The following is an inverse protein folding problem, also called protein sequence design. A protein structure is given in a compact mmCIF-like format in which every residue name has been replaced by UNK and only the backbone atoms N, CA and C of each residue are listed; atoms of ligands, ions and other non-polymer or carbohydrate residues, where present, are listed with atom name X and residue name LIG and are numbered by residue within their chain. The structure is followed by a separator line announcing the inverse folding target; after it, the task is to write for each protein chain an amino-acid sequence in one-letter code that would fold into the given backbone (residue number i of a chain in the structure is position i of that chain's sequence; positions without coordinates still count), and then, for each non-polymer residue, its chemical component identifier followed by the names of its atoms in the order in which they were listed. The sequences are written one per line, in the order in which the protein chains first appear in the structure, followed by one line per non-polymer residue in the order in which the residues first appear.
data_IF_257100970286
#
_entry.id   IF_257100970286
#
_cell.length_a   1.000
_cell.length_b   1.000
_cell.length_c   1.000
_cell.angle_alpha   90.00
_cell.angle_beta   90.00
_cell.angle_gamma   90.00
#
_symmetry.space_group_name_H-M   'P 1'
#
loop_
_entity.id
_entity.type
_entity.pdbx_description
1 polymer ?
#
# COMPACT_ATOMS: atom_id res chain seq x y z
N UNK A 1 9.23 -10.34 51.69
CA UNK A 1 9.03 -10.66 50.70
C UNK A 1 8.86 -11.92 50.10
N UNK A 2 7.95 -12.25 49.39
CA UNK A 2 7.98 -13.80 49.40
C UNK A 2 8.66 -14.00 48.20
N UNK A 3 9.76 -15.21 48.47
CA UNK A 3 10.71 -15.88 48.00
C UNK A 3 9.74 -17.34 47.19
N UNK A 4 9.63 -17.16 45.77
CA UNK A 4 8.91 -18.10 45.00
C UNK A 4 8.05 -18.46 45.32
N UNK A 5 7.12 -17.45 44.46
CA UNK A 5 5.73 -17.47 44.47
C UNK A 5 4.84 -16.22 43.18
N UNK A 6 4.14 -16.62 42.20
CA UNK A 6 3.65 -16.14 41.21
C UNK A 6 2.49 -15.05 41.78
N UNK A 7 2.80 -13.98 41.87
CA UNK A 7 1.96 -13.23 42.87
C UNK A 7 0.82 -13.05 41.53
N UNK A 8 -0.34 -13.54 41.88
CA UNK A 8 -1.70 -12.94 41.17
C UNK A 8 -2.10 -11.79 41.56
N UNK A 9 -2.27 -10.34 40.77
CA UNK A 9 -3.05 -9.60 41.16
C UNK A 9 -4.73 -9.97 40.88
N UNK A 10 -5.13 -10.13 42.54
CA UNK A 10 -6.51 -10.13 42.55
C UNK A 10 -7.13 -9.06 41.73
N UNK A 11 -8.59 -8.98 40.87
CA UNK A 11 -9.59 -8.30 40.00
C UNK A 11 -9.20 -7.29 40.77
N UNK A 12 -9.81 -7.10 42.41
CA UNK A 12 -9.78 -5.81 43.12
C UNK A 12 -8.63 -4.97 43.22
N UNK A 13 -7.27 -5.77 43.08
CA UNK A 13 -6.25 -4.83 43.20
C UNK A 13 -6.01 -4.27 41.72
N UNK A 14 -6.47 -4.99 40.67
CA UNK A 14 -6.58 -4.80 39.34
C UNK A 14 -7.38 -3.38 38.79
N UNK A 15 -8.39 -3.11 39.40
CA UNK A 15 -9.41 -2.39 39.51
C UNK A 15 -8.79 -1.25 39.91
N UNK A 16 -8.43 -1.54 41.22
CA UNK A 16 -8.20 -0.31 42.11
C UNK A 16 -6.88 0.52 41.19
N UNK A 17 -6.43 -0.20 41.24
CA UNK A 17 -5.01 0.14 40.25
C UNK A 17 -5.06 0.61 39.06
N UNK A 18 -5.83 0.17 38.17
CA UNK A 18 -6.40 0.80 36.37
C UNK A 18 -7.01 2.08 37.20
N UNK A 19 -7.76 2.26 38.14
CA UNK A 19 -8.74 3.36 38.04
C UNK A 19 -7.86 4.91 39.11
N UNK A 20 -6.93 3.95 39.68
CA UNK A 20 -5.46 5.15 40.24
C UNK A 20 -5.15 5.75 39.06
N UNK A 21 -4.38 4.66 38.11
CA UNK A 21 -3.90 5.10 36.67
C UNK A 21 -4.77 5.97 36.28
N UNK A 22 -5.59 5.73 35.56
CA UNK A 22 -6.75 6.80 35.04
C UNK A 22 -6.77 8.21 35.25
N UNK A 23 -7.09 8.09 36.97
CA UNK A 23 -7.20 9.24 37.39
C UNK A 23 -5.98 10.43 37.87
N UNK A 24 -4.82 9.67 37.86
CA UNK A 24 -3.24 10.48 37.49
C UNK A 24 -3.20 11.06 36.07
N UNK A 25 -3.34 10.26 34.73
CA UNK A 25 -3.04 10.19 33.74
C UNK A 25 -4.38 11.74 33.36
N UNK A 26 -5.24 11.20 33.39
CA UNK A 26 -6.59 12.46 33.39
C UNK A 26 -6.18 14.17 34.24
N UNK A 27 -5.92 13.98 35.41
CA UNK A 27 -5.26 15.31 36.16
C UNK A 27 -3.74 15.49 35.51
N UNK A 28 -3.35 14.50 35.21
CA UNK A 28 -2.16 15.16 34.83
C UNK A 28 -1.92 16.24 33.05
N UNK A 29 -3.33 15.10 32.73
CA UNK A 29 -3.32 15.69 31.34
C UNK A 29 -4.46 17.11 31.26
N UNK A 30 -5.07 17.02 32.87
CA UNK A 30 -5.78 18.93 33.00
C UNK A 30 -4.67 19.69 33.18
N UNK A 31 -3.77 19.30 34.20
CA UNK A 31 -2.14 20.37 33.89
C UNK A 31 -1.57 20.64 33.28
N UNK A 32 -1.18 19.59 32.01
CA UNK A 32 -0.61 20.07 30.91
C UNK A 32 -0.80 20.96 29.58
N UNK A 33 -2.25 20.62 29.67
CA UNK A 33 -3.16 21.47 28.33
C UNK A 33 -3.41 22.79 28.77
N UNK A 34 -3.79 23.09 30.31
CA UNK A 34 -3.62 24.36 31.14
C UNK A 34 -2.12 25.29 30.75
N UNK A 35 -0.99 24.52 30.91
CA UNK A 35 0.64 24.52 30.68
C UNK A 35 0.83 25.27 29.05
N UNK A 36 0.38 24.65 28.29
CA UNK A 36 0.53 24.72 26.65
C UNK A 36 -0.28 25.94 26.54
N UNK A 37 -1.92 25.72 26.94
CA UNK A 37 -2.56 27.48 26.62
C UNK A 37 -1.91 28.39 27.33
N UNK A 38 -1.45 28.56 28.85
CA UNK A 38 -0.43 29.49 28.94
C UNK A 38 0.75 29.46 28.32
N UNK A 39 1.78 28.79 28.11
CA UNK A 39 2.32 28.85 27.39
C UNK A 39 2.60 29.80 25.96
N UNK A 40 1.79 29.33 24.97
CA UNK A 40 1.08 30.16 24.37
C UNK A 40 0.74 31.57 23.96
N UNK A 41 -0.21 31.55 25.43
CA UNK A 41 -0.57 32.90 25.49
C UNK A 41 0.84 33.89 26.01
N UNK A 42 1.29 33.47 26.80
CA UNK A 42 3.03 34.41 27.06
C UNK A 42 3.39 34.31 26.01
N UNK A 43 3.82 33.59 25.35
CA UNK A 43 4.35 33.80 23.55
C UNK A 43 3.91 34.93 22.78
N UNK A 44 2.76 35.27 23.01
CA UNK A 44 1.79 36.33 22.32
C UNK A 44 2.04 37.65 23.21
N UNK A 45 2.16 37.36 24.78
CA UNK A 45 2.30 38.46 25.30
C UNK A 45 3.60 39.27 24.96
N UNK A 46 4.04 40.51 24.63
CA UNK A 46 5.21 40.71 23.72
C UNK A 46 5.83 41.42 25.29
N UNK A 47 6.77 40.51 26.13
CA UNK A 47 8.10 40.27 26.95
C UNK A 47 7.74 41.18 28.17
N UNK A 48 5.97 42.26 28.32
CA UNK A 48 5.88 43.12 29.56
C UNK A 48 5.55 42.43 30.67
N UNK A 49 5.14 41.53 30.47
CA UNK A 49 3.84 40.28 31.46
C UNK A 49 4.90 39.16 31.82
N UNK A 50 5.33 39.24 33.35
CA UNK A 50 6.16 38.07 34.60
C UNK A 50 4.96 36.93 34.11
N UNK A 51 3.62 36.76 34.56
CA UNK A 51 2.98 35.63 34.41
C UNK A 51 1.28 36.54 34.22
N UNK A 52 0.50 35.22 34.80
CA UNK A 52 -1.08 35.67 34.53
C UNK A 52 -1.32 36.27 35.92
N UNK A 53 -2.57 36.75 35.42
CA UNK A 53 -3.57 37.09 37.20
C UNK A 53 -4.19 35.66 37.23
N UNK A 54 -4.83 35.40 38.73
CA UNK A 54 -5.09 34.29 38.95
C UNK A 54 -6.67 34.23 38.57
N UNK A 55 -7.57 35.03 38.15
CA UNK A 55 -8.62 34.60 37.19
C UNK A 55 -8.41 34.38 35.85
N UNK A 56 -7.51 34.76 35.33
CA UNK A 56 -7.25 34.16 33.92
C UNK A 56 -6.18 32.74 34.22
N UNK A 57 -5.60 32.24 34.53
CA UNK A 57 -5.29 30.82 34.93
C UNK A 57 -6.92 30.22 35.57
N UNK A 58 -7.30 31.03 35.94
CA UNK A 58 -9.08 30.18 36.88
C UNK A 58 -9.72 29.84 34.88
N UNK A 59 -9.41 30.59 34.55
CA UNK A 59 -10.34 30.79 32.80
C UNK A 59 -9.51 29.63 31.90
N UNK A 60 -8.11 29.49 31.70
CA UNK A 60 -7.47 28.74 31.28
C UNK A 60 -7.50 26.95 31.88
N UNK A 61 -7.68 26.67 33.12
CA UNK A 61 -7.88 25.26 33.63
C UNK A 61 -9.57 25.50 33.36
N UNK A 62 -10.30 26.44 33.37
CA UNK A 62 -12.26 25.58 33.26
C UNK A 62 -12.30 26.10 31.61
N UNK A 63 -11.12 26.15 30.83
CA UNK A 63 -11.54 25.64 29.83
C UNK A 63 -10.99 24.64 29.05
N UNK A 64 -9.99 23.81 29.64
CA UNK A 64 -9.78 22.63 29.81
C UNK A 64 -10.96 21.40 30.81
N UNK A 65 -11.22 21.59 31.35
CA UNK A 65 -11.84 20.96 32.26
C UNK A 65 -13.36 21.12 31.55
N UNK A 66 -13.39 21.93 31.22
CA UNK A 66 -15.15 21.88 30.08
C UNK A 66 -15.00 20.87 28.70
N UNK A 67 -13.69 20.87 28.26
CA UNK A 67 -13.18 19.59 27.60
C UNK A 67 -13.18 18.25 27.93
N UNK A 68 -12.63 17.81 29.45
CA UNK A 68 -12.70 16.81 29.89
C UNK A 68 -13.90 16.21 30.32
N UNK A 69 -14.69 17.02 31.13
CA UNK A 69 -15.90 16.68 31.53
C UNK A 69 -17.57 17.28 31.13
N UNK A 70 -17.24 17.66 30.07
CA UNK A 70 -18.07 18.55 29.51
C UNK A 70 -18.64 20.62 30.19
N UNK A 71 -19.96 20.78 30.08
CA UNK A 71 -20.40 22.03 30.32
C UNK A 71 -20.12 22.38 32.04
N UNK A 72 -19.23 22.70 31.85
CA UNK A 72 -19.04 22.75 34.12
C UNK A 72 -19.34 24.72 34.47
N UNK A 73 -19.80 24.97 35.13
CA UNK A 73 -19.35 26.64 35.83
C UNK A 73 -18.15 27.26 36.58
N UNK A 74 -17.60 28.20 36.23
CA UNK A 74 -16.11 28.45 36.12
C UNK A 74 -15.78 28.55 37.86
N UNK A 75 -16.88 28.63 38.98
CA UNK A 75 -16.95 28.31 39.67
C UNK A 75 -16.29 27.53 40.41
N UNK A 76 -17.20 25.84 39.80
CA UNK A 76 -16.94 24.90 40.14
C UNK A 76 -15.69 23.73 39.41
N UNK A 77 -15.10 24.36 38.94
CA UNK A 77 -13.89 24.25 37.89
C UNK A 77 -12.76 23.36 39.12
N UNK A 78 -12.46 23.60 40.33
CA UNK A 78 -11.66 23.27 40.74
C UNK A 78 -12.52 21.71 42.07
N UNK A 79 -13.82 21.92 42.29
CA UNK A 79 -14.82 20.32 42.84
C UNK A 79 -14.87 19.39 42.00
N UNK A 80 -14.28 20.16 40.75
CA UNK A 80 -13.84 18.24 39.78
C UNK A 80 -12.60 17.63 40.07
N UNK A 81 -11.80 18.73 39.70
CA UNK A 81 -10.36 17.86 40.09
C UNK A 81 -9.83 17.73 41.55
N UNK A 82 -10.42 18.31 42.41
CA UNK A 82 -10.67 17.88 43.87
C UNK A 82 -11.04 16.87 44.21
N UNK A 83 -12.21 16.73 43.55
CA UNK A 83 -12.76 15.31 43.42
C UNK A 83 -12.11 14.15 42.79
N UNK A 84 -11.81 14.11 42.02
CA UNK A 84 -11.10 13.61 41.16
C UNK A 84 -9.40 12.93 41.99
N UNK A 85 -8.88 14.03 42.46
CA UNK A 85 -7.48 13.62 43.56
C UNK A 85 -8.20 13.06 45.02
N UNK A 86 -9.16 13.29 45.57
CA UNK A 86 -9.48 12.79 46.03
C UNK A 86 -9.81 11.26 46.44
N UNK A 87 -10.50 10.82 45.09
CA UNK A 87 -10.77 9.30 43.91
C UNK A 87 -9.54 8.91 44.20
N UNK A 88 -8.29 9.60 43.39
CA UNK A 88 -6.95 8.69 43.20
C UNK A 88 -6.30 8.39 44.93
N UNK A 89 -6.48 9.29 45.89
CA UNK A 89 -6.10 9.11 47.25
C UNK A 89 -6.63 7.65 47.60
N UNK A 90 -8.00 8.20 47.90
CA UNK A 90 -8.93 6.66 48.18
C UNK A 90 -8.33 5.12 47.23
N UNK A 91 -8.13 5.25 46.32
CA UNK A 91 -7.83 4.24 45.45
C UNK A 91 -6.28 4.07 45.81
N UNK A 92 -5.64 4.45 45.63
CA UNK A 92 -4.09 4.67 46.30
C UNK A 92 -4.32 3.99 47.94
N UNK A 93 -4.61 4.26 48.62
CA UNK A 93 -4.81 3.69 49.74
C UNK A 93 -5.96 2.45 49.74
N UNK A 94 -6.08 2.28 48.49
CA UNK A 94 -7.20 0.67 48.47
C UNK A 94 -5.78 -0.06 48.26
N UNK A 95 -5.12 0.29 47.43
CA UNK A 95 -4.17 -0.54 47.09
C UNK A 95 -2.87 -0.78 47.90
N UNK A 96 -2.61 0.27 48.45
CA UNK A 96 -1.77 0.03 49.59
C UNK A 96 -2.52 -0.93 50.83
N UNK A 97 -3.82 -1.31 51.16
CA UNK A 97 -4.16 -2.12 52.31
C UNK A 97 -4.14 -3.24 51.74
N UNK A 98 -4.42 -3.66 50.47
CA UNK A 98 -4.90 -4.60 49.57
C UNK A 98 -3.19 -5.46 49.71
N UNK A 99 -1.63 -4.36 49.61
CA UNK A 99 -0.98 -4.80 49.65
C UNK A 99 0.04 -5.17 50.95
N UNK A 100 -0.85 -4.42 52.01
CA UNK A 100 -0.29 -4.43 53.49
C UNK A 100 -0.63 -5.92 54.41
N UNK A 101 -1.81 -6.07 54.28
CA UNK A 101 -3.01 -7.40 54.61
C UNK A 101 -2.40 -8.26 54.01
N UNK A 102 -1.42 -8.22 52.90
CA UNK A 102 -0.93 -9.33 52.18
C UNK A 102 -2.27 -10.50 51.68
N UNK A 103 -2.94 -9.89 51.36
CA UNK A 103 -4.60 -10.78 50.57
C UNK A 103 -4.21 -10.82 48.65
N UNK A 104 -2.63 -10.56 48.75
CA UNK A 104 -2.75 -11.16 47.52
C UNK A 104 -2.46 -12.93 47.49
N UNK A 105 -3.83 -13.25 46.67
CA UNK A 105 -3.95 -14.60 46.70
C UNK A 105 -2.79 -15.47 46.13
N UNK A 106 -2.68 -15.88 47.60
CA UNK A 106 -1.32 -17.62 47.45
C UNK A 106 -2.40 -18.35 46.79
N UNK A 107 -2.53 -19.59 45.67
CA UNK A 107 -3.32 -20.30 45.07
C UNK A 107 -3.65 -21.38 46.01
N UNK A 108 -4.51 -21.04 46.89
CA UNK A 108 -5.39 -21.77 47.91
C UNK A 108 -6.24 -22.71 46.85
N UNK A 109 -5.65 -24.70 46.45
CA UNK A 109 -6.66 -24.74 45.48
C UNK A 109 -8.16 -25.13 45.94
N UNK A 110 -8.93 -24.58 45.35
CA UNK A 110 -10.48 -24.80 45.03
C UNK A 110 -10.74 -26.46 45.21
N UNK A 111 -11.60 -26.95 46.17
CA UNK A 111 -11.73 -28.30 46.47
C UNK A 111 -12.92 -28.43 45.37
N UNK A 112 -11.63 -29.29 44.18
CA UNK A 112 -12.29 -29.62 42.87
C UNK A 112 -13.49 -30.83 43.53
N UNK A 113 -15.01 -29.89 43.22
CA UNK A 113 -16.35 -30.50 43.54
C UNK A 113 -16.42 -32.00 42.95
N UNK A 114 -15.25 -32.33 41.58
CA UNK A 114 -15.66 -34.03 40.98
C UNK A 114 -13.68 -34.62 41.01
N UNK A 115 -14.14 -35.54 41.10
CA UNK A 115 -12.50 -36.11 40.23
C UNK A 115 -11.90 -35.59 39.53
N UNK A 116 -10.60 -35.40 38.86
CA UNK A 116 -9.87 -34.98 38.01
C UNK A 116 -10.55 -35.77 36.41
N UNK A 117 -10.64 -37.64 36.62
CA UNK A 117 -11.28 -37.85 35.45
C UNK A 117 -12.57 -37.06 35.02
N UNK A 118 -13.54 -37.14 35.33
CA UNK A 118 -14.95 -36.79 35.61
C UNK A 118 -14.53 -35.24 35.56
N UNK A 119 -13.67 -33.82 35.66
CA UNK A 119 -13.65 -32.85 34.99
C UNK A 119 -12.99 -32.93 33.71
N UNK A 120 -11.96 -33.74 33.40
CA UNK A 120 -11.45 -33.91 31.68
C UNK A 120 -12.84 -34.33 31.30
N UNK A 121 -13.50 -35.42 31.49
CA UNK A 121 -14.41 -36.00 30.68
C UNK A 121 -15.63 -34.78 30.58
N UNK A 122 -15.66 -33.59 31.62
CA UNK A 122 -16.79 -32.56 30.93
C UNK A 122 -15.96 -31.57 30.00
N UNK A 123 -14.74 -31.54 30.31
CA UNK A 123 -13.82 -30.06 29.50
C UNK A 123 -13.89 -31.34 27.96
N UNK A 124 -13.61 -32.09 27.80
CA UNK A 124 -13.70 -32.77 26.26
C UNK A 124 -15.29 -33.06 25.94
N UNK A 125 -16.05 -32.92 27.01
CA UNK A 125 -17.91 -32.94 25.94
C UNK A 125 -17.95 -31.06 25.71
N UNK A 126 -17.31 -30.04 26.35
CA UNK A 126 -17.57 -29.18 26.05
C UNK A 126 -16.71 -28.64 25.12
N UNK A 127 -15.65 -29.50 24.85
CA UNK A 127 -14.87 -28.81 23.90
C UNK A 127 -15.05 -29.22 22.21
N UNK A 128 -15.89 -30.62 22.33
CA UNK A 128 -16.50 -30.88 21.12
C UNK A 128 -17.22 -30.67 20.44
N UNK A 129 -18.51 -30.14 21.19
CA UNK A 129 -20.07 -29.60 21.05
C UNK A 129 -19.15 -28.13 20.56
N UNK A 130 -18.02 -27.54 21.46
CA UNK A 130 -17.81 -25.68 20.77
C UNK A 130 -17.00 -26.09 19.34
N UNK A 131 -16.29 -27.21 18.83
CA UNK A 131 -15.63 -27.87 17.53
C UNK A 131 -17.13 -27.52 16.82
N UNK A 132 -18.12 -28.62 17.13
CA UNK A 132 -19.08 -28.66 16.24
C UNK A 132 -19.82 -27.34 15.78
N UNK A 133 -20.03 -26.27 16.73
CA UNK A 133 -20.30 -25.34 16.62
C UNK A 133 -19.69 -24.13 16.17
N UNK A 134 -18.29 -24.51 15.87
CA UNK A 134 -17.16 -23.62 15.00
C UNK A 134 -17.30 -24.04 13.12
N UNK A 135 -17.25 -25.51 13.27
CA UNK A 135 -17.62 -25.82 12.39
C UNK A 135 -18.96 -25.54 11.60
N UNK A 136 -20.12 -25.13 11.74
CA UNK A 136 -21.25 -24.88 11.56
C UNK A 136 -21.11 -23.45 11.04
N UNK A 137 -20.35 -22.60 11.69
CA UNK A 137 -19.82 -21.34 11.98
C UNK A 137 -19.28 -20.94 10.18
N UNK A 138 -18.36 -22.36 10.51
CA UNK A 138 -17.20 -22.43 9.04
C UNK A 138 -18.33 -22.54 7.85
N UNK A 139 -18.90 -23.48 8.39
CA UNK A 139 -19.95 -23.95 6.86
C UNK A 139 -20.65 -22.96 6.40
N UNK A 140 -21.10 -22.34 7.26
CA UNK A 140 -22.32 -20.91 7.01
C UNK A 140 -21.14 -19.70 5.72
N UNK A 141 -19.54 -19.58 6.58
CA UNK A 141 -19.20 -18.75 6.10
C UNK A 141 -18.34 -18.96 4.71
N UNK A 142 -18.09 -20.04 4.50
CA UNK A 142 -18.23 -21.03 3.05
C UNK A 142 -19.08 -20.83 2.26
N UNK A 143 -20.49 -20.89 2.54
CA UNK A 143 -21.56 -20.90 1.77
C UNK A 143 -21.62 -19.25 1.38
N UNK A 144 -21.51 -18.65 2.36
CA UNK A 144 -21.51 -17.58 1.98
C UNK A 144 -20.63 -16.09 1.34
N UNK A 145 -19.13 -17.06 1.03
CA UNK A 145 -18.20 -16.89 0.20
C UNK A 145 -18.53 -17.33 -1.24
N UNK A 146 -19.09 -18.51 -1.48
CA UNK A 146 -19.42 -19.36 -2.30
C UNK A 146 -20.45 -18.48 -3.15
N UNK A 147 -21.45 -17.70 -2.67
CA UNK A 147 -22.67 -16.68 -2.91
C UNK A 147 -22.26 -15.14 -3.42
N UNK A 148 -20.94 -15.22 -2.51
CA UNK A 148 -20.40 -13.26 -2.82
C UNK A 148 -19.84 -13.85 -4.40
N UNK A 149 -18.75 -15.19 -4.50
CA UNK A 149 -18.10 -15.42 -5.32
C UNK A 149 -19.23 -15.57 -7.05
N UNK A 150 -20.54 -15.94 -6.75
CA UNK A 150 -21.18 -15.66 -8.22
C UNK A 150 -21.90 -14.31 -7.93
N UNK A 151 -22.04 -13.42 -7.10
CA UNK A 151 -22.54 -12.39 -7.21
C UNK A 151 -20.98 -11.44 -8.51
N UNK A 152 -19.85 -11.80 -7.75
CA UNK A 152 -18.71 -11.12 -8.00
C UNK A 152 -18.58 -11.56 -9.74
N UNK A 153 -18.99 -12.68 -9.94
CA UNK A 153 -18.83 -13.23 -11.73
C UNK A 153 -20.06 -12.95 -12.45
N UNK A 154 -21.38 -12.07 -11.83
CA UNK A 154 -22.18 -12.24 -12.58
C UNK A 154 -21.66 -10.43 -13.18
N UNK A 155 -21.17 -9.37 -12.11
CA UNK A 155 -21.29 -8.15 -12.27
C UNK A 155 -19.64 -7.76 -12.77
N UNK A 156 -18.94 -8.96 -13.40
CA UNK A 156 -17.92 -9.22 -13.75
C UNK A 156 -18.40 -9.40 -15.58
N UNK A 157 -19.49 -9.99 -15.60
CA UNK A 157 -20.35 -10.48 -16.87
C UNK A 157 -21.44 -9.19 -17.03
N UNK A 158 -21.71 -8.53 -16.19
CA UNK A 158 -22.62 -7.03 -16.44
C UNK A 158 -21.59 -6.31 -16.86
N UNK A 159 -20.31 -5.72 -16.38
CA UNK A 159 -19.73 -5.24 -16.93
C UNK A 159 -18.47 -5.18 -18.22
N UNK A 160 -18.89 -6.20 -18.57
CA UNK A 160 -18.25 -7.07 -20.17
C UNK A 160 -19.37 -6.52 -21.12
N UNK A 161 -20.90 -6.72 -20.62
CA UNK A 161 -21.69 -6.42 -21.45
C UNK A 161 -21.55 -4.55 -21.49
N UNK A 162 -21.60 -3.74 -20.57
CA UNK A 162 -21.33 -2.18 -20.42
C UNK A 162 -20.29 -1.93 -21.40
N UNK A 163 -19.01 -2.71 -21.39
CA UNK A 163 -17.97 -2.66 -22.27
C UNK A 163 -18.40 -2.65 -23.43
N UNK A 164 -18.96 -3.43 -23.83
CA UNK A 164 -19.12 -3.75 -25.16
C UNK A 164 -20.10 -2.62 -25.84
N UNK A 165 -21.20 -2.62 -25.13
CA UNK A 165 -22.12 -1.00 -25.80
C UNK A 165 -21.12 0.24 -25.65
N UNK A 166 -20.15 0.60 -24.96
CA UNK A 166 -19.65 1.60 -24.86
C UNK A 166 -18.68 1.46 -26.08
N UNK A 167 -17.87 0.68 -26.46
CA UNK A 167 -17.45 0.18 -27.77
C UNK A 167 -18.21 0.39 -29.09
N UNK A 168 -19.43 -0.14 -29.36
CA UNK A 168 -20.14 -0.15 -30.19
C UNK A 168 -21.20 1.51 -30.13
N UNK A 169 -20.90 2.45 -28.97
CA UNK A 169 -21.59 3.49 -29.34
C UNK A 169 -20.10 4.41 -29.84
N UNK A 170 -18.96 4.29 -29.49
CA UNK A 170 -17.75 4.79 -29.93
C UNK A 170 -17.30 4.71 -31.17
N UNK A 171 -17.78 3.34 -31.53
CA UNK A 171 -17.57 3.25 -33.25
C UNK A 171 -18.67 3.70 -33.93
N UNK A 172 -20.02 4.71 -33.20
CA UNK A 172 -20.67 5.01 -33.95
C UNK A 172 -20.58 6.58 -33.82
N UNK A 173 -19.67 6.93 -32.98
CA UNK A 173 -19.39 8.49 -32.97
C UNK A 173 -18.19 9.10 -33.52
N UNK A 174 -17.40 7.89 -33.85
CA UNK A 174 -16.24 7.77 -35.40
C UNK A 174 -16.78 7.75 -36.39
N UNK A 175 -18.07 7.14 -36.58
CA UNK A 175 -18.98 7.11 -37.68
C UNK A 175 -19.26 8.22 -37.83
N UNK A 176 -20.18 8.83 -37.41
CA UNK A 176 -20.44 9.95 -36.97
C UNK A 176 -19.43 11.39 -37.67
N UNK A 177 -18.50 11.26 -36.81
CA UNK A 177 -17.22 12.23 -37.43
C UNK A 177 -16.43 12.09 -38.39
N UNK A 178 -16.58 10.85 -39.21
CA UNK A 178 -16.14 10.70 -40.54
C UNK A 178 -17.12 11.23 -41.43
N UNK A 179 -18.79 11.14 -41.30
CA UNK A 179 -19.16 11.56 -42.07
C UNK A 179 -19.51 13.11 -42.13
N UNK A 180 -19.38 13.67 -41.03
CA UNK A 180 -19.21 15.53 -40.77
C UNK A 180 -18.27 16.04 -41.30
N UNK A 181 -16.81 15.23 -40.99
CA UNK A 181 -15.53 15.79 -41.39
C UNK A 181 -15.74 15.68 -43.10
N UNK A 182 -16.53 14.82 -43.96
CA UNK A 182 -16.81 14.69 -45.38
C UNK A 182 -17.63 15.52 -45.64
N UNK A 183 -18.95 16.11 -44.77
CA UNK A 183 -19.62 17.11 -45.19
C UNK A 183 -19.14 18.42 -45.17
N UNK A 184 -18.34 18.72 -43.62
CA UNK A 184 -17.03 19.93 -43.82
C UNK A 184 -16.17 20.11 -45.08
N UNK A 185 -15.54 19.21 -45.45
CA UNK A 185 -14.85 19.23 -46.67
C UNK A 185 -15.33 19.37 -47.69
N UNK A 186 -16.91 18.56 -47.98
CA UNK A 186 -17.48 19.41 -49.02
C UNK A 186 -17.79 20.91 -48.97
N UNK A 187 -18.29 21.03 -48.34
CA UNK A 187 -19.40 22.82 -48.04
C UNK A 187 -17.62 23.56 -48.10
N UNK A 188 -16.30 23.06 -47.56
CA UNK A 188 -15.35 24.35 -47.88
C UNK A 188 -14.87 23.86 -48.92
N UNK A 189 -14.77 22.78 -49.68
CA UNK A 189 -14.37 22.70 -51.42
C UNK A 189 -15.54 24.08 -51.95
N UNK A 190 -16.88 23.66 -51.67
CA UNK A 190 -17.64 24.30 -52.25
C UNK A 190 -17.82 25.95 -51.81
N UNK A 191 -17.66 26.81 -50.76
CA UNK A 191 -16.89 27.80 -50.58
C UNK A 191 -16.03 28.39 -51.20
N UNK A 192 -14.54 27.27 -51.86
CA UNK A 192 -13.71 27.69 -52.14
C UNK A 192 -14.00 28.08 -53.49
N UNK A 193 -14.99 26.97 -54.59
CA UNK A 193 -15.56 27.20 -55.83
C UNK A 193 -15.85 28.33 -55.81
N UNK A 194 -16.73 28.64 -54.87
CA UNK A 194 -17.84 29.87 -55.03
C UNK A 194 -16.82 31.55 -55.00
N UNK A 195 -15.64 31.70 -53.80
CA UNK A 195 -14.65 32.65 -53.55
C UNK A 195 -14.31 32.43 -55.39
N UNK A 196 -13.73 31.48 -55.70
CA UNK A 196 -13.13 31.80 -57.31
C UNK A 196 -14.18 31.96 -58.14
N UNK A 197 -15.14 31.95 -58.34
CA UNK A 197 -16.38 32.32 -59.56
C UNK A 197 -16.86 33.97 -58.90
N UNK A 198 -17.02 34.09 -57.37
CA UNK A 198 -16.85 35.68 -56.99
C UNK A 198 -15.94 36.84 -57.28
N UNK A 199 -14.71 35.77 -57.37
CA UNK A 199 -13.68 36.64 -58.11
C UNK A 199 -13.79 36.76 -59.83
N UNK A 200 -13.52 35.26 -60.08
CA UNK A 200 -13.44 35.53 -61.70
C UNK A 200 -14.34 36.69 -62.42
N UNK A 201 -15.70 36.95 -61.41
CA UNK A 201 -16.84 37.97 -61.92
C UNK A 201 -16.56 40.00 -61.48
N UNK A 202 -15.65 39.65 -60.19
CA UNK A 202 -15.24 40.94 -59.95
C UNK A 202 -14.43 41.43 -61.08
N UNK A 203 -13.21 40.41 -61.53
CA UNK A 203 -11.92 40.64 -62.66
C UNK A 203 -13.13 41.13 -64.07
N UNK A 204 -14.08 40.45 -64.17
CA UNK A 204 -14.85 40.55 -65.63
C UNK A 204 -15.46 41.74 -65.62
N UNK A 205 -15.76 42.29 -64.14
CA UNK A 205 -16.54 43.68 -64.15
C UNK A 205 -15.94 44.95 -63.83
N UNK A 206 -14.28 44.25 -63.92
CA UNK A 206 -13.31 45.61 -63.45
C UNK A 206 -12.53 45.37 -64.92
N UNK A 207 -12.46 44.45 -65.80
CA UNK A 207 -12.06 44.71 -67.35
C UNK A 207 -12.83 45.08 -67.50
N UNK A 208 -14.41 45.49 -67.36
CA UNK A 208 -15.67 45.73 -68.40
C UNK A 208 -15.71 47.54 -68.00
N UNK A 209 -15.42 47.55 -66.60
CA UNK A 209 -15.52 49.23 -66.53
C UNK A 209 -13.78 49.40 -66.72
N UNK A 210 -12.61 49.15 -67.10
CA UNK A 210 -11.61 49.60 -67.90
C UNK A 210 -12.03 49.68 -69.36
N UNK A 211 -12.43 48.54 -70.32
CA UNK A 211 -13.41 48.53 -71.48
C UNK A 211 -14.18 49.95 -71.58
N UNK A 212 -14.89 50.44 -70.67
CA UNK A 212 -15.59 51.00 -70.87
C UNK A 212 -15.41 52.44 -70.33
N UNK A 213 -14.31 52.57 -69.78
CA UNK A 213 -13.40 53.77 -69.65
C UNK A 213 -12.73 54.15 -70.75
N UNK A 214 -12.05 52.80 -71.51
CA UNK A 214 -11.29 52.93 -72.84
C UNK A 214 -12.26 53.43 -73.89
N UNK A 215 -13.09 52.88 -73.74
CA UNK A 215 -13.92 53.62 -74.92
C UNK A 215 -14.43 54.85 -74.69
N UNK A 216 -14.80 55.29 -73.20
CA UNK A 216 -15.19 56.72 -72.89
C UNK A 216 -14.04 57.43 -73.69
N UNK A 217 -12.84 57.62 -73.29
CA UNK A 217 -11.57 58.08 -73.58
C UNK A 217 -11.65 58.27 -75.37
N UNK A 218 -11.60 56.93 -75.76
CA UNK A 218 -11.95 56.82 -76.95
C UNK A 218 -12.62 57.76 -77.97
N UNK A 219 -13.94 57.70 -77.34
CA UNK A 219 -15.02 58.19 -77.88
C UNK A 219 -14.51 59.83 -77.59
N UNK A 220 -14.13 60.48 -76.72
CA UNK A 220 -13.31 61.56 -76.40
C UNK A 220 -12.75 61.93 -77.00
N UNK A 221 -11.31 61.11 -77.16
CA UNK A 221 -10.35 61.51 -78.45
C UNK A 221 -10.97 61.35 -80.14
N UNK A 222 -11.93 60.45 -80.36
CA UNK A 222 -12.84 60.66 -81.43
C UNK A 222 -13.66 61.38 -81.38
N UNK A 223 -14.07 61.86 -80.53
CA UNK A 223 -15.01 63.17 -81.06
C UNK A 223 -14.05 64.23 -80.97
N UNK A 224 -12.58 64.30 -80.71
CA UNK A 224 -11.78 65.36 -81.03
C UNK A 224 -11.07 65.01 -82.35
N UNK A 225 -10.98 64.05 -82.66
CA UNK A 225 -10.51 63.21 -83.94
C UNK A 225 -11.18 63.13 -85.02
N UNK A 226 -12.69 63.15 -84.87
CA UNK A 226 -13.99 63.53 -85.31
C UNK A 226 -14.27 64.98 -85.74
N UNK A 227 -14.06 65.90 -84.87
CA UNK A 227 -13.79 67.16 -85.19
C UNK A 227 -12.63 67.30 -85.90
N UNK A 228 -11.57 66.51 -86.47
CA UNK A 228 -10.91 66.54 -87.12
C UNK A 228 -10.51 65.51 -88.64
N UNK A 229 -11.72 64.40 -88.47
CA UNK A 229 -12.24 63.52 -89.19
C UNK A 229 -13.22 64.02 -89.99
N UNK A 230 -14.16 64.97 -89.90
CA UNK A 230 -14.35 65.87 -90.89
C UNK A 230 -13.70 66.75 -91.60
N UNK A 231 -12.46 67.36 -90.89
CA UNK A 231 -11.36 67.54 -91.69
C UNK A 231 -10.60 66.59 -92.77
N UNK A 232 -10.77 65.09 -92.66
CA UNK A 232 -9.42 64.41 -92.92
C UNK A 232 -10.39 63.29 -93.69
N UNK A 233 -11.32 62.59 -93.25
CA UNK A 233 -11.83 61.15 -93.24
C UNK A 233 -13.21 61.72 -94.90
N UNK A 234 -12.70 62.92 -94.98
CA UNK A 234 -13.28 63.34 -96.37
C UNK A 234 -12.13 62.39 -97.53
N UNK A 235 -12.34 61.38 -97.51
CA UNK A 235 -11.23 59.81 -98.30
C UNK A 235 -11.35 58.42 -98.34
N UNK A 236 -11.05 57.24 -97.00
CA UNK A 236 -11.43 56.02 -97.62
C UNK A 236 -11.54 55.17 -96.21
N UNK A 237 -12.30 54.06 -96.43
CA UNK A 237 -11.71 52.57 -96.23
C UNK A 237 -12.19 51.01 -96.23
N UNK A 238 -11.67 50.23 -96.23
CA UNK A 238 -12.05 48.88 -97.43
C UNK A 238 -11.47 47.63 -96.47
N UNK A 239 -12.34 46.51 -96.05
CA UNK A 239 -11.82 44.64 -95.12
C UNK A 239 -12.39 44.22 -94.12
N UNK A 240 -11.87 42.18 -93.93
CA UNK A 240 -12.62 41.28 -92.63
C UNK A 240 -11.54 39.66 -92.34
N UNK A 241 -11.72 38.73 -91.89
CA UNK A 241 -12.78 37.90 -90.55
C UNK A 241 -12.22 36.52 -90.05
N UNK A 242 -12.63 34.86 -89.31
CA UNK A 242 -12.52 34.08 -88.23
C UNK A 242 -13.02 32.65 -88.51
N UNK A 243 -12.81 31.66 -87.36
CA UNK A 243 -12.50 30.26 -85.99
C UNK A 243 -12.50 28.50 -86.42
N UNK A 244 -12.48 27.52 -85.77
CA UNK A 244 -13.14 26.96 -84.03
C UNK A 244 -12.59 25.49 -84.03
N UNK A 245 -12.39 24.10 -83.37
CA UNK A 245 -12.88 23.11 -82.24
C UNK A 245 -12.55 21.47 -82.06
N UNK A 246 -12.62 20.53 -81.14
CA UNK A 246 -12.76 19.72 -79.75
C UNK A 246 -12.55 17.90 -79.57
N UNK A 247 -12.55 16.89 -79.14
CA UNK A 247 -12.81 15.68 -77.41
C UNK A 247 -12.77 14.38 -77.36
N UNK A 248 -12.87 13.03 -76.57
CA UNK A 248 -13.11 12.30 -75.19
C UNK A 248 -12.88 10.74 -75.15
N UNK A 249 -12.83 9.60 -74.08
CA UNK A 249 -13.48 8.80 -72.82
C UNK A 249 -13.17 7.24 -71.86
N UNK A 250 -13.45 6.34 -70.99
CA UNK A 250 -13.75 5.41 -70.50
C UNK A 250 -12.83 3.67 -70.02
N UNK A 251 -13.07 2.41 -69.28
CA UNK A 251 -13.34 1.37 -68.21
C UNK A 251 -13.10 0.32 -68.07
N UNK A 252 -13.39 -0.84 -66.95
CA UNK A 252 -12.56 -2.79 -66.00
C UNK A 252 -13.21 -3.74 -65.36
N UNK A 253 -12.50 -4.97 -64.67
CA UNK A 253 -13.40 -5.60 -63.65
C UNK A 253 -11.86 -7.21 -63.12
N UNK A 254 -12.26 -8.58 -62.45
CA UNK A 254 -12.55 -9.22 -61.21
C UNK A 254 -12.44 -10.79 -61.24
N UNK A 255 -12.90 -11.63 -59.51
CA UNK A 255 -12.16 -13.07 -59.00
C UNK A 255 -12.76 -14.04 -58.23
N UNK A 256 -12.30 -15.22 -57.32
CA UNK A 256 -12.58 -16.78 -56.53
C UNK A 256 -11.37 -17.58 -56.22
N UNK A 257 -11.43 -18.58 -55.46
CA UNK A 257 -12.29 -20.01 -54.38
C UNK A 257 -11.09 -21.33 -53.86
N UNK A 258 -11.62 -22.79 -52.73
CA UNK A 258 -11.77 -23.63 -51.98
C UNK A 258 -11.19 -25.28 -51.75
N UNK A 259 -11.17 -26.54 -51.18
CA UNK A 259 -11.56 -27.53 -49.61
C UNK A 259 -10.93 -28.74 -49.24
N UNK A 260 -10.93 -29.80 -48.78
CA UNK A 260 -11.04 -31.02 -47.20
C UNK A 260 -10.82 -32.33 -46.86
N UNK A 261 -10.84 -33.50 -45.39
CA UNK A 261 -10.42 -34.89 -45.39
C UNK A 261 -10.36 -35.83 -43.51
N UNK A 262 -10.19 -37.14 -43.49
CA UNK A 262 -9.63 -37.95 -42.09
C UNK A 262 -10.07 -39.22 -42.48
N UNK A 263 -9.64 -40.29 -41.32
CA UNK A 263 -9.89 -41.19 -40.23
C UNK A 263 -9.56 -42.89 -39.58
N UNK A 264 -9.12 -43.71 -38.74
CA UNK A 264 -9.24 -44.88 -37.54
C UNK A 264 -8.01 -45.97 -37.53
N UNK A 265 -8.01 -47.32 -36.03
CA UNK A 265 -7.57 -48.63 -36.04
C UNK A 265 -7.73 -49.59 -34.48
N UNK A 266 -7.48 -50.84 -33.71
CA UNK A 266 -7.96 -51.96 -32.96
C UNK A 266 -7.27 -53.35 -32.50
N UNK A 267 -7.05 -54.28 -30.84
CA UNK A 267 -7.66 -56.04 -30.55
C UNK A 267 -6.59 -56.24 -30.03
N UNK A 268 -6.31 -57.05 -29.34
CA UNK A 268 -5.50 -58.81 -28.72
C UNK A 268 -4.35 -58.36 -27.71
N UNK A 269 -3.79 -59.75 -26.46
CA UNK A 269 -3.88 -61.02 -26.28
C UNK A 269 -3.33 -62.32 -25.95
N UNK A 270 -3.60 -62.82 -24.89
CA UNK A 270 -3.05 -64.41 -23.80
C UNK A 270 -1.41 -64.44 -23.85
N UNK A 271 -0.86 -65.78 -22.89
CA UNK A 271 -0.54 -66.37 -22.06
C UNK A 271 -0.32 -67.83 -21.92
N UNK A 272 -0.11 -68.32 -20.84
CA UNK A 272 0.21 -69.82 -20.34
C UNK A 272 1.50 -70.80 -19.81
N UNK A 273 2.29 -70.79 -18.74
CA UNK A 273 3.15 -71.17 -18.34
C UNK A 273 3.46 -71.57 -16.27
N UNK A 274 2.82 -70.99 -15.65
CA UNK A 274 2.62 -70.42 -14.28
C UNK A 274 3.02 -71.22 -13.41
N UNK A 275 2.95 -72.65 -13.61
CA UNK A 275 2.56 -73.46 -12.14
C UNK A 275 3.90 -74.14 -11.57
N UNK A 276 5.13 -73.76 -12.03
CA UNK A 276 6.40 -73.94 -11.80
C UNK A 276 6.86 -72.77 -11.15
N UNK A 277 7.02 -71.60 -11.47
CA UNK A 277 7.23 -70.08 -11.45
C UNK A 277 6.76 -70.03 -10.28
N UNK A 278 5.17 -70.22 -9.61
CA UNK A 278 4.61 -70.39 -8.66
C UNK A 278 5.12 -70.65 -7.54
N UNK A 279 5.74 -72.22 -7.48
CA UNK A 279 6.57 -72.95 -6.39
C UNK A 279 7.85 -72.29 -6.22
N UNK A 280 8.50 -71.99 -6.73
CA UNK A 280 9.87 -71.39 -6.59
C UNK A 280 9.96 -69.62 -6.00
N UNK A 281 8.92 -69.14 -6.39
CA UNK A 281 8.30 -67.76 -5.65
C UNK A 281 7.54 -67.72 -4.28
N UNK A 282 7.44 -68.58 -4.32
CA UNK A 282 6.79 -69.31 -2.57
C UNK A 282 7.81 -69.64 -2.12
N UNK A 283 9.02 -70.22 -1.89
CA UNK A 283 10.31 -70.65 -1.52
C UNK A 283 11.04 -69.50 -1.56
N UNK A 284 10.96 -68.30 -2.26
CA UNK A 284 11.56 -67.27 -2.19
C UNK A 284 11.27 -66.01 -1.55
N UNK A 285 9.69 -66.20 -1.41
CA UNK A 285 9.42 -65.01 -0.51
C UNK A 285 9.24 -65.68 0.85
N UNK A 286 9.04 -66.91 0.70
CA UNK A 286 9.60 -67.26 2.14
C UNK A 286 11.02 -66.85 3.12
N UNK A 287 11.50 -67.31 2.66
CA UNK A 287 12.93 -66.49 2.53
C UNK A 287 13.37 -65.12 2.77
N UNK A 288 12.91 -64.61 2.47
CA UNK A 288 12.89 -63.37 2.42
C UNK A 288 11.54 -62.52 3.69
N UNK A 289 10.57 -63.26 3.92
CA UNK A 289 9.84 -63.16 5.27
C UNK A 289 10.82 -63.15 6.40
N UNK A 290 11.51 -64.09 6.60
CA UNK A 290 12.80 -64.47 7.28
C UNK A 290 13.29 -63.76 8.23
N UNK A 291 13.98 -63.25 6.70
CA UNK A 291 15.23 -62.01 6.52
C UNK A 291 14.30 -60.85 7.00
N UNK A 292 13.23 -60.04 6.82
CA UNK A 292 12.56 -59.39 6.55
C UNK A 292 12.43 -58.86 8.60
N UNK A 293 12.06 -60.25 8.60
CA UNK A 293 11.61 -60.40 10.28
C UNK A 293 12.69 -60.41 11.43
N UNK A 294 14.10 -60.78 10.93
CA UNK A 294 15.30 -60.33 10.97
C UNK A 294 15.87 -59.28 11.28
N UNK A 295 15.56 -58.29 10.09
CA UNK A 295 15.60 -56.67 9.91
C UNK A 295 15.05 -56.17 10.53
N UNK A 296 14.00 -56.62 10.81
CA UNK A 296 12.54 -55.69 12.20
C UNK A 296 12.93 -55.91 13.55
N UNK A 297 13.39 -57.25 13.71
CA UNK A 297 14.13 -57.57 14.92
C UNK A 297 15.38 -56.57 15.55
N UNK A 298 16.45 -56.55 14.80
CA UNK A 298 17.43 -55.42 14.75
C UNK A 298 17.19 -54.11 14.46
N UNK A 299 16.25 -53.75 14.09
CA UNK A 299 15.72 -52.41 13.94
C UNK A 299 15.27 -51.87 14.87
N UNK A 300 14.12 -52.76 15.99
CA UNK A 300 13.88 -52.50 17.20
C UNK A 300 14.58 -52.65 18.43
N UNK A 301 15.70 -53.62 18.51
CA UNK A 301 16.93 -53.81 19.39
C UNK A 301 17.65 -52.03 18.84
N UNK A 302 18.06 -51.68 17.80
CA UNK A 302 18.66 -50.26 17.26
C UNK A 302 17.65 -49.05 18.15
N UNK A 303 16.21 -49.20 17.92
CA UNK A 303 15.26 -48.50 18.76
C UNK A 303 15.52 -48.22 20.00
N UNK A 304 16.11 -49.27 20.57
CA UNK A 304 15.64 -49.68 22.23
C UNK A 304 17.00 -48.44 22.68
N UNK A 305 18.29 -48.44 22.22
CA UNK A 305 19.25 -47.76 22.35
C UNK A 305 19.38 -46.36 21.96
N UNK A 306 18.39 -45.54 21.02
CA UNK A 306 18.18 -44.62 21.60
C UNK A 306 17.52 -43.88 22.33
N UNK A 307 18.30 -42.41 23.29
CA UNK A 307 17.77 -41.57 24.05
C UNK A 307 16.30 -41.35 23.57
N UNK A 308 15.20 -41.36 24.67
CA UNK A 308 13.96 -40.90 24.59
C UNK A 308 13.57 -39.82 23.36
N UNK A 309 13.39 -39.44 22.69
CA UNK A 309 13.01 -38.10 21.83
C UNK A 309 12.33 -37.27 22.85
N UNK A 310 12.86 -35.83 22.20
CA UNK A 310 11.99 -35.07 23.13
C UNK A 310 11.14 -34.27 22.55
N UNK A 311 9.89 -34.97 23.38
CA UNK A 311 8.45 -35.06 23.00
C UNK A 311 8.00 -33.41 22.70
N UNK A 312 7.81 -32.18 22.15
CA UNK A 312 7.84 -31.19 22.06
C UNK A 312 6.52 -31.08 22.78
N UNK A 313 6.93 -30.04 23.86
CA UNK A 313 5.07 -29.84 24.62
C UNK A 313 3.86 -29.22 23.85
N UNK A 314 4.09 -28.39 22.50
CA UNK A 314 3.38 -28.30 21.52
C UNK A 314 3.11 -29.35 20.82
N UNK A 315 1.95 -29.94 21.52
CA UNK A 315 0.80 -30.69 20.88
C UNK A 315 0.49 -29.71 19.74
N UNK A 316 0.05 -30.20 18.38
CA UNK A 316 -0.46 -29.54 17.08
C UNK A 316 -2.11 -29.72 17.39
N UNK A 317 -3.02 -28.27 17.30
CA UNK A 317 -4.26 -27.99 17.64
C UNK A 317 -4.49 -26.58 17.79
N UNK A 318 -5.68 -26.40 17.90
CA UNK A 318 -6.19 -24.69 18.40
C UNK A 318 -5.82 -24.48 19.59
N UNK A 319 -6.06 -25.35 20.57
CA UNK A 319 -5.36 -24.58 21.90
C UNK A 319 -3.81 -24.80 21.81
N UNK A 320 -3.64 -25.37 21.12
CA UNK A 320 -1.94 -24.77 21.26
C UNK A 320 -1.51 -23.66 20.47
N UNK A 321 -2.52 -23.16 19.01
CA UNK A 321 -2.73 -22.03 18.73
C UNK A 321 -3.29 -21.08 19.46
N UNK A 322 -4.25 -21.10 20.73
CA UNK A 322 -4.67 -20.11 21.46
C UNK A 322 -3.00 -20.23 22.58
N UNK A 323 -2.20 -21.13 23.16
CA UNK A 323 -1.01 -21.07 23.80
C UNK A 323 -0.29 -20.37 23.18
N UNK A 324 0.16 -20.26 22.12
CA UNK A 324 0.36 -19.94 21.22
C UNK A 324 0.07 -18.01 21.25
N UNK A 325 -0.99 -17.84 21.13
CA UNK A 325 -2.07 -16.38 20.93
C UNK A 325 -1.29 -15.54 22.60
N UNK A 326 -1.78 -16.67 23.35
CA UNK A 326 -1.25 -15.89 24.98
C UNK A 326 0.34 -16.01 25.20
N UNK A 327 1.00 -17.02 24.43
CA UNK A 327 2.27 -16.91 24.59
C UNK A 327 2.99 -15.97 23.14
N UNK A 328 1.88 -15.11 22.67
CA UNK A 328 2.50 -13.91 21.51
C UNK A 328 3.41 -13.03 23.00
N UNK A 329 4.64 -13.10 22.78
CA UNK A 329 5.38 -12.16 24.05
C UNK A 329 4.91 -10.53 23.17
N UNK A 330 3.90 -9.84 23.81
CA UNK A 330 3.51 -8.56 23.05
C UNK A 330 4.63 -8.02 22.93
N UNK A 331 5.77 -7.92 24.25
CA UNK A 331 6.97 -7.27 23.84
C UNK A 331 7.78 -7.82 22.58
N UNK A 332 8.36 -8.95 22.41
CA UNK A 332 9.04 -9.64 20.98
C UNK A 332 8.16 -9.20 19.65
N UNK A 333 6.86 -9.25 19.82
CA UNK A 333 5.70 -8.90 18.39
C UNK A 333 5.93 -7.10 18.56
N UNK A 334 5.93 -6.07 19.06
CA UNK A 334 5.92 -5.16 19.28
C UNK A 334 7.62 -4.53 18.70
N UNK A 335 8.73 -5.34 19.06
CA UNK A 335 10.26 -4.77 18.77
C UNK A 335 9.99 -5.58 17.49
N UNK A 336 9.49 -6.48 16.60
CA UNK A 336 9.88 -7.51 15.79
C UNK A 336 8.60 -6.43 14.45
N UNK A 337 7.63 -5.97 14.86
CA UNK A 337 6.87 -4.94 14.26
C UNK A 337 7.43 -3.58 14.49
N UNK A 338 8.09 -3.02 15.03
CA UNK A 338 8.89 -1.94 14.91
C UNK A 338 10.48 -1.86 14.47
N UNK A 339 11.10 -3.18 14.29
CA UNK A 339 12.24 -3.85 13.49
C UNK A 339 11.81 -3.75 11.66
N UNK A 340 10.51 -4.44 11.57
CA UNK A 340 10.02 -4.50 10.11
C UNK A 340 9.59 -3.12 9.42
N UNK A 341 9.37 -1.83 10.38
CA UNK A 341 8.91 -0.66 9.77
C UNK A 341 9.69 -0.28 9.82
N UNK A 342 11.00 0.06 10.95
CA UNK A 342 12.61 0.32 9.82
C UNK A 342 13.01 0.42 9.37
N UNK A 343 13.11 -0.77 8.62
CA UNK A 343 13.56 -1.61 8.21
C UNK A 343 12.79 -1.59 6.55
N UNK A 344 11.51 -0.79 6.47
CA UNK A 344 10.89 -0.16 5.39
C UNK A 344 10.96 1.26 5.35
N UNK A 345 11.59 1.84 6.49
CA UNK A 345 11.67 3.14 6.41
C UNK A 345 13.36 3.42 5.83
N UNK A 346 14.18 2.37 6.36
CA UNK A 346 15.79 2.66 5.69
C UNK A 346 15.52 3.20 4.14
N UNK A 347 15.11 2.41 3.64
CA UNK A 347 15.14 3.36 1.97
C UNK A 347 15.14 4.58 1.72
N UNK A 348 14.21 5.61 2.54
CA UNK A 348 14.28 7.01 2.74
C UNK A 348 15.75 7.80 3.18
N UNK A 349 16.34 6.63 3.94
CA UNK A 349 17.50 7.67 4.23
C UNK A 349 18.75 6.62 3.68
N UNK A 350 18.69 6.20 2.43
CA UNK A 350 19.45 5.74 1.60
C UNK A 350 20.84 6.70 0.74
N UNK A 351 19.93 7.44 0.03
CA UNK A 351 20.42 8.72 -0.14
C UNK A 351 19.61 10.32 -0.60
N UNK A 352 20.20 11.15 -0.29
CA UNK A 352 19.74 12.56 -0.65
C UNK A 352 19.31 12.87 -1.88
N UNK A 353 18.51 12.85 -2.27
CA UNK A 353 17.90 13.58 -4.04
C UNK A 353 17.83 15.11 -3.69
N UNK A 354 18.50 16.07 -4.31
CA UNK A 354 18.18 17.25 -4.99
C UNK A 354 16.62 17.06 -5.59
N UNK A 355 16.25 18.47 -5.19
CA UNK A 355 14.83 18.93 -5.97
C UNK A 355 15.57 19.90 -7.37
N UNK A 356 15.10 19.35 -8.31
CA UNK A 356 15.42 20.61 -9.46
C UNK A 356 14.56 21.80 -9.38
N UNK A 357 13.55 21.93 -9.28
CA UNK A 357 12.87 22.69 -9.04
C UNK A 357 12.70 23.65 -8.19
N UNK A 358 13.69 23.53 -6.97
CA UNK A 358 13.84 24.78 -6.20
C UNK A 358 15.53 25.07 -6.30
N UNK A 359 15.73 26.44 -5.34
CA UNK A 359 17.24 27.02 -5.58
C UNK A 359 18.61 26.38 -5.06
N UNK A 360 19.45 26.25 -4.89
CA UNK A 360 20.36 25.90 -4.33
C UNK A 360 20.33 25.95 -3.01
N UNK A 361 19.79 27.21 -2.02
CA UNK A 361 19.59 27.16 -1.09
C UNK A 361 18.59 26.66 -0.19
N UNK A 362 17.34 26.28 -0.81
CA UNK A 362 16.38 25.81 -0.35
C UNK A 362 16.83 24.20 -0.25
N UNK A 363 17.28 23.73 -1.09
CA UNK A 363 18.28 22.07 -1.26
C UNK A 363 19.09 21.79 -0.49
N UNK A 364 19.91 23.13 -0.28
CA UNK A 364 20.50 22.43 1.36
C UNK A 364 20.34 22.47 2.44
N UNK A 365 18.88 23.83 2.81
CA UNK A 365 18.05 23.55 4.11
C UNK A 365 17.37 22.24 3.92
N UNK A 366 16.68 21.49 2.94
CA UNK A 366 16.31 20.14 2.54
C UNK A 366 17.56 19.08 3.13
N UNK A 367 18.46 19.30 2.56
CA UNK A 367 19.65 18.59 2.80
C UNK A 367 20.18 18.48 4.39
N UNK A 368 20.12 19.66 5.13
CA UNK A 368 20.48 19.69 6.77
C UNK A 368 19.41 18.99 7.08
N UNK A 369 18.58 19.46 6.89
CA UNK A 369 17.28 18.42 7.68
C UNK A 369 16.71 16.68 7.53
N UNK A 370 17.58 16.59 6.56
CA UNK A 370 17.36 14.92 5.84
C UNK A 370 18.67 14.38 6.61
N UNK A 371 19.81 15.60 6.87
CA UNK A 371 20.42 14.64 7.63
C UNK A 371 20.71 14.02 9.23
N UNK A 372 19.60 15.53 9.78
CA UNK A 372 19.15 15.60 11.19
C UNK A 372 18.27 14.32 11.39
N UNK A 373 17.16 14.43 10.44
CA UNK A 373 15.99 13.05 10.21
C UNK A 373 16.85 11.53 10.37
N UNK A 374 17.69 11.59 9.33
CA UNK A 374 18.62 10.31 8.98
C UNK A 374 19.15 10.36 10.50
N UNK A 375 19.72 10.79 11.66
CA UNK A 375 20.28 10.59 12.64
C UNK A 375 19.05 10.39 13.81
N UNK A 376 17.98 10.77 13.42
CA UNK A 376 16.49 10.59 14.56
C UNK A 376 16.33 9.02 14.26
N UNK A 377 16.48 8.89 12.76
CA UNK A 377 16.27 7.42 12.27
C UNK A 377 17.08 6.50 12.78
N UNK A 378 18.67 6.70 12.69
CA UNK A 378 19.61 5.79 13.26
C UNK A 378 19.66 5.35 14.77
N UNK A 379 19.46 6.53 15.55
CA UNK A 379 18.90 6.48 17.06
C UNK A 379 17.35 5.76 17.17
N UNK A 380 16.59 6.02 16.55
CA UNK A 380 15.37 4.66 16.97
C UNK A 380 15.94 3.15 16.47
N UNK A 381 16.52 2.75 15.48
CA UNK A 381 17.18 1.72 15.12
C UNK A 381 17.70 1.55 16.32
N UNK A 382 19.08 1.96 16.89
CA UNK A 382 19.85 1.15 17.95
C UNK A 382 19.29 0.96 19.27
N UNK A 383 17.74 2.55 19.51
CA UNK A 383 16.73 1.98 20.54
C UNK A 383 16.07 0.42 20.66
N UNK A 384 15.77 -0.10 19.39
CA UNK A 384 15.00 -0.85 18.67
C UNK A 384 15.99 -2.50 19.40
N UNK A 385 17.33 -2.00 18.61
CA UNK A 385 18.14 -2.91 19.17
C UNK A 385 18.57 -3.06 20.79
N UNK A 386 18.27 -2.20 21.29
CA UNK A 386 18.84 -2.21 22.87
C UNK A 386 17.55 -2.79 23.44
N UNK A 387 16.36 -2.68 23.34
CA UNK A 387 15.26 -3.45 23.59
C UNK A 387 15.13 -4.96 22.93
N UNK A 388 15.87 -5.48 21.94
CA UNK A 388 15.56 -6.42 21.26
C UNK A 388 16.94 -7.59 22.30
N UNK A 389 18.16 -6.55 22.60
CA UNK A 389 18.99 -7.31 23.34
C UNK A 389 18.94 -7.79 24.66
N UNK A 390 18.25 -6.68 25.35
CA UNK A 390 17.63 -6.95 27.20
C UNK A 390 16.62 -7.57 27.07
N UNK A 391 15.19 -8.21 25.99
CA UNK A 391 14.88 -8.84 25.91
C UNK A 391 15.12 -10.45 25.50
N UNK A 392 15.94 -10.46 24.45
CA UNK A 392 16.99 -12.02 24.19
C UNK A 392 17.22 -12.43 25.69
N UNK A 393 18.53 -11.20 26.04
CA UNK A 393 19.35 -11.92 27.57
C UNK A 393 18.72 -12.13 28.45
N UNK A 394 16.99 -11.85 28.70
CA UNK A 394 16.61 -12.26 29.77
C UNK A 394 15.67 -12.85 29.50
N UNK A 395 15.34 -13.79 28.46
CA UNK A 395 13.99 -14.84 27.89
C UNK A 395 15.13 -16.03 27.41
N UNK A 396 16.02 -15.69 26.95
CA UNK A 396 16.91 -17.04 26.16
C UNK A 396 18.29 -16.40 26.66
N UNK A 397 18.75 -16.54 27.82
CA UNK A 397 20.10 -16.50 28.05
C UNK A 397 20.87 -17.93 27.63
N UNK A 398 22.32 -17.10 27.41
CA UNK A 398 23.19 -18.23 26.02
C UNK A 398 22.82 -18.20 24.78
N UNK A 399 21.76 -17.85 24.14
CA UNK A 399 21.47 -18.06 22.75
C UNK A 399 21.86 -16.78 21.95
N UNK A 400 22.84 -16.95 20.98
CA UNK A 400 22.55 -15.67 20.12
C UNK A 400 21.75 -14.89 19.48
N UNK A 401 22.25 -13.44 19.61
CA UNK A 401 20.45 -12.22 19.13
C UNK A 401 20.31 -12.42 17.99
N UNK A 402 18.72 -12.46 17.49
CA UNK A 402 18.33 -12.64 16.20
C UNK A 402 18.97 -11.14 15.33
N UNK A 403 19.18 -11.19 14.39
CA UNK A 403 19.18 -10.19 13.84
C UNK A 403 18.40 -9.70 12.60
N UNK A 404 17.31 -9.08 13.75
CA UNK A 404 16.01 -8.56 12.83
C UNK A 404 16.04 -7.36 11.92
N UNK A 405 17.41 -6.52 12.43
CA UNK A 405 17.06 -5.11 11.79
C UNK A 405 18.46 -5.17 10.92
N UNK A 406 17.80 -5.45 9.88
CA UNK A 406 19.20 -5.31 8.39
C UNK A 406 19.71 -4.11 8.16
N UNK A 407 19.51 -2.84 8.96
CA UNK A 407 20.10 -1.82 8.81
C UNK A 407 21.91 -2.04 9.11
N UNK A 408 22.24 -1.67 8.09
CA UNK A 408 24.43 -1.71 9.01
C UNK A 408 24.46 -0.74 9.87
N UNK A 409 25.20 -0.78 10.99
CA UNK A 409 25.39 -0.36 12.26
C UNK A 409 26.26 0.77 11.49
N UNK A 410 25.93 2.13 11.56
CA UNK A 410 26.79 3.48 11.47
C UNK A 410 28.45 2.87 11.80
N UNK A 411 29.54 2.53 10.93
CA UNK A 411 30.70 2.06 11.05
C UNK A 411 31.00 3.68 11.87
N UNK A 412 32.48 3.22 12.41
CA UNK A 412 32.67 4.64 13.58
C UNK A 412 33.43 5.14 12.84
N UNK A 413 33.18 6.64 12.32
CA UNK A 413 34.16 7.75 11.33
C UNK A 413 35.54 7.41 12.30
N UNK A 414 36.13 6.73 11.32
CA UNK A 414 37.69 6.77 11.41
C UNK A 414 38.68 8.29 11.49
N UNK A 415 39.09 9.09 12.52
CA UNK A 415 39.17 10.31 12.28
C UNK A 415 40.52 10.17 11.74
N UNK A 416 40.79 11.53 11.34
CA UNK A 416 41.88 11.99 10.44
C UNK A 416 43.29 11.26 11.07
N UNK A 417 42.85 11.72 12.23
CA UNK A 417 44.20 11.23 13.07
C UNK A 417 44.31 9.93 12.76
N UNK A 418 43.34 8.76 12.77
CA UNK A 418 43.73 7.60 12.63
C UNK A 418 43.67 7.21 11.24
N UNK A 419 43.78 8.01 10.19
CA UNK A 419 43.93 7.66 8.83
C UNK A 419 45.53 8.02 8.82
N UNK A 420 46.40 7.86 8.96
CA UNK A 420 48.24 7.62 8.70
C UNK A 420 47.90 6.43 7.70
N UNK A 421 48.64 6.76 6.68
CA UNK A 421 49.04 5.46 5.74
C UNK A 421 49.56 4.38 6.45
N UNK A 422 50.43 4.56 7.44
CA UNK A 422 51.13 3.46 8.29
C UNK A 422 50.04 2.86 9.95
N UNK A 423 48.68 3.72 9.05
CA UNK A 423 47.58 2.84 10.32
C UNK A 423 47.36 1.10 9.81
N UNK A 424 46.94 0.43 10.66
CA UNK A 424 46.45 -0.61 10.66
C UNK A 424 44.85 -0.40 9.75
N UNK A 425 43.88 0.42 10.28
CA UNK A 425 42.99 0.69 9.28
C UNK A 425 43.23 1.16 7.81
N UNK A 426 43.67 1.81 7.56
CA UNK A 426 44.13 2.17 6.04
C UNK A 426 44.90 0.97 5.44
N UNK A 427 45.81 0.43 6.12
CA UNK A 427 46.17 -0.96 5.37
C UNK A 427 45.07 -1.97 5.17
N UNK A 428 44.26 -2.45 6.33
CA UNK A 428 43.27 -3.20 6.28
C UNK A 428 42.31 -2.57 4.81
N UNK A 429 41.64 -1.38 4.51
CA UNK A 429 41.21 -0.90 3.46
C UNK A 429 42.11 -1.24 2.23
N UNK A 430 43.19 -0.93 2.05
CA UNK A 430 43.91 -0.96 0.98
C UNK A 430 44.14 -2.29 0.68
N UNK A 431 44.57 -3.08 1.61
CA UNK A 431 44.28 -4.81 1.23
C UNK A 431 42.99 -5.19 0.86
N UNK A 432 41.31 -4.83 1.48
CA UNK A 432 40.47 -5.27 1.20
C UNK A 432 39.94 -4.60 -0.61
N UNK A 433 40.85 -3.41 -1.10
CA UNK A 433 40.98 -3.36 -2.42
C UNK A 433 41.83 -3.51 -3.50
N UNK A 434 42.33 -4.26 -2.73
CA UNK A 434 43.09 -4.92 -4.13
C UNK A 434 44.83 -4.39 -3.67
N UNK A 435 44.96 -3.18 -2.95
CA UNK A 435 45.97 -2.35 -3.09
C UNK A 435 47.18 -2.61 -2.29
N UNK A 436 48.24 -3.16 -2.78
CA UNK A 436 49.89 -3.10 -2.75
C UNK A 436 50.22 -2.10 -1.53
N UNK A 437 50.15 -1.75 -0.14
CA UNK A 437 51.24 -0.36 -0.07
C UNK A 437 52.42 -1.23 0.36
N UNK A 438 53.08 -0.75 0.27
CA UNK A 438 54.59 -0.42 0.02
C UNK A 438 55.46 -0.63 1.11
#
# INVERSE_FOLDING_TARGET
LPSSGTIVLTDILWESLSRALLLVDRVCTILHDTCALAATQITLLSGESSGFESTRVKEMIHNVVEKTYGKTSLEKVFDQIEKDVSTLCTSIQCVHNIIDEGSLNIVNKQDNKYPPLIERAHTRKQAAAEAEGLRWQLEKKENEMIELKKVIKARIDDVSNYKLRLEMADARLEQFSKVDSQKESHLQHRIDELNIELKKQKNEYEETLDAIQKELRNAETENSEMKERAKSMSKKALLQGIQNMENLENRSSSPSRGANLSVRGEHGGMGGADMGILANLLKETRANLERTTLEMRRAKASSSTLSPLPISQSVCGPYSLHINANSRDSRLESIESEANHLSREESRFAFFSPNATKSWRENEEERTQWIKDREMFQFRVECCRSRLHEYWTRNHPGVDIPQLIKVERKRKVIGESDLNINSKTFLDICSKWGITTA
#
